data_IF_532991488401
#
_entry.id   IF_532991488401
#
_cell.length_a   1.000
_cell.length_b   1.000
_cell.length_c   1.000
_cell.angle_alpha   90.00
_cell.angle_beta   90.00
_cell.angle_gamma   90.00
#
_symmetry.space_group_name_H-M   'P 1'
#
loop_
_entity.id
_entity.type
_entity.pdbx_description
1 polymer ?
#
# COMPACT_ATOMS: atom_id res chain seq x y z
N UNK A 1 15.13 -23.06 -4.98
CA UNK A 1 14.59 -21.90 -4.14
C UNK A 1 13.88 -22.76 -3.40
N UNK A 2 13.12 -22.45 -1.90
CA UNK A 2 12.45 -23.24 -1.28
C UNK A 2 10.90 -23.12 -1.73
N UNK A 3 9.87 -23.33 -2.24
CA UNK A 3 8.64 -23.43 -2.75
C UNK A 3 7.79 -22.60 -1.88
N UNK A 4 8.52 -22.85 -0.02
CA UNK A 4 7.54 -22.52 1.02
C UNK A 4 7.66 -21.10 1.32
N UNK A 5 8.64 -20.11 0.75
CA UNK A 5 8.89 -19.21 0.95
C UNK A 5 8.29 -18.47 -0.15
N UNK A 6 8.42 -18.63 -1.17
CA UNK A 6 7.69 -17.89 -2.29
C UNK A 6 5.90 -17.97 -1.98
N UNK A 7 5.24 -19.76 -1.52
CA UNK A 7 3.94 -19.18 -0.98
C UNK A 7 3.30 -18.11 -0.23
N UNK A 8 4.43 -18.01 0.69
CA UNK A 8 4.20 -17.02 1.76
C UNK A 8 3.90 -15.29 1.28
N UNK A 9 4.28 -15.12 0.18
CA UNK A 9 4.46 -13.54 -0.50
C UNK A 9 3.34 -13.89 -1.52
N UNK A 10 2.92 -14.88 -2.00
CA UNK A 10 1.48 -15.20 -3.16
C UNK A 10 0.47 -13.98 -2.22
N UNK A 11 -0.13 -13.62 -1.17
CA UNK A 11 -1.46 -12.76 -0.79
C UNK A 11 -0.35 -11.32 -1.12
N UNK A 12 0.50 -11.18 -1.22
CA UNK A 12 1.33 -9.49 -1.19
C UNK A 12 1.49 -9.76 -2.25
N UNK A 13 1.35 -10.53 -3.35
CA UNK A 13 1.67 -10.51 -5.29
C UNK A 13 0.34 -10.39 -5.70
N UNK A 14 -0.62 -10.56 -5.15
CA UNK A 14 -1.60 -11.30 -5.89
C UNK A 14 -2.82 -9.75 -5.34
N UNK A 15 -2.24 -9.29 -4.38
CA UNK A 15 -3.17 -8.12 -4.03
C UNK A 15 -2.47 -6.85 -4.82
N UNK A 16 -0.86 -6.77 -4.38
CA UNK A 16 -0.18 -5.56 -5.70
C UNK A 16 -0.63 -5.95 -7.03
N UNK A 17 -0.74 -7.41 -7.54
CA UNK A 17 -1.47 -7.37 -9.04
C UNK A 17 -2.70 -6.58 -8.89
N UNK A 18 -3.18 -6.90 -8.09
CA UNK A 18 -5.19 -5.99 -7.70
C UNK A 18 -4.58 -4.95 -8.05
N UNK A 19 -3.98 -4.31 -7.15
CA UNK A 19 -3.85 -2.58 -6.87
C UNK A 19 -3.45 -1.87 -8.50
N UNK A 20 -2.51 -2.69 -9.16
CA UNK A 20 -2.26 -2.50 -10.48
C UNK A 20 -2.97 -2.29 -11.34
N UNK A 21 -3.90 -3.34 -11.43
CA UNK A 21 -4.76 -3.53 -12.16
C UNK A 21 -6.09 -2.36 -12.23
N UNK A 22 -6.50 -2.67 -10.68
CA UNK A 22 -7.46 -1.30 -9.97
C UNK A 22 -7.18 -0.08 -10.77
N UNK A 23 -6.35 0.35 -10.65
CA UNK A 23 -5.18 1.71 -10.70
C UNK A 23 -5.22 2.36 -11.68
N UNK A 24 -4.96 1.18 -12.68
CA UNK A 24 -4.95 1.28 -14.63
C UNK A 24 -6.40 1.26 -15.20
N UNK A 25 -7.16 0.85 -14.42
CA UNK A 25 -8.70 0.76 -15.26
C UNK A 25 -9.34 2.88 -15.12
N UNK A 26 -9.10 3.03 -16.95
CA UNK A 26 -9.84 4.45 -17.13
C UNK A 26 -11.12 4.45 -16.14
N UNK A 27 -11.06 5.88 -15.24
CA UNK A 27 -12.33 6.10 -14.53
C UNK A 27 -13.29 6.87 -15.68
N UNK A 28 -14.71 6.69 -15.83
CA UNK A 28 -15.63 7.26 -16.36
C UNK A 28 -15.53 8.53 -15.97
N UNK A 29 -15.89 9.24 -17.15
CA UNK A 29 -15.92 10.73 -16.98
C UNK A 29 -16.87 11.26 -16.08
N UNK A 30 -18.36 10.47 -16.57
CA UNK A 30 -19.69 10.28 -14.98
C UNK A 30 -19.31 10.64 -14.09
N UNK A 31 -18.34 9.82 -13.80
CA UNK A 31 -17.66 9.26 -12.53
C UNK A 31 -17.28 10.37 -11.22
N UNK A 32 -16.85 11.22 -11.82
CA UNK A 32 -15.71 12.56 -11.66
C UNK A 32 -16.95 13.37 -10.38
N UNK A 33 -18.15 13.45 -10.23
CA UNK A 33 -19.30 13.82 -9.61
C UNK A 33 -18.00 13.60 -8.19
N UNK A 34 -18.07 14.91 -7.38
CA UNK A 34 -17.08 15.01 -6.26
C UNK A 34 -16.79 13.47 -5.26
N UNK A 35 -15.58 13.45 -5.14
CA UNK A 35 -15.35 12.50 -4.39
C UNK A 35 -15.83 12.75 -3.10
N UNK A 36 -16.43 11.94 -2.40
CA UNK A 36 -16.75 12.13 -0.92
C UNK A 36 -15.64 12.59 -0.01
N UNK A 37 -15.93 13.54 0.73
CA UNK A 37 -14.66 13.74 1.75
C UNK A 37 -14.99 12.50 3.48
N UNK A 38 -13.88 12.01 3.83
CA UNK A 38 -13.94 11.34 5.02
C UNK A 38 -13.15 12.37 5.64
N UNK A 39 -13.02 13.24 7.15
CA UNK A 39 -12.67 13.81 7.64
C UNK A 39 -11.57 15.00 6.91
N UNK A 40 -12.67 15.54 6.17
CA UNK A 40 -12.20 16.59 5.61
C UNK A 40 -11.10 16.34 4.19
N UNK A 41 -10.42 14.91 4.12
CA UNK A 41 -9.85 14.21 2.95
C UNK A 41 -10.81 13.89 2.11
N UNK A 42 -10.27 13.97 0.63
CA UNK A 42 -11.02 13.14 -0.54
C UNK A 42 -10.52 11.13 0.01
N UNK A 43 -11.73 10.66 0.29
CA UNK A 43 -11.83 8.82 0.08
C UNK A 43 -10.80 8.32 -0.43
N UNK A 44 -10.36 8.59 -1.96
CA UNK A 44 -9.73 8.08 -2.76
C UNK A 44 -8.22 7.75 -1.63
N UNK A 45 -7.84 9.03 -0.97
CA UNK A 45 -6.47 9.48 -0.21
C UNK A 45 -6.68 8.16 0.47
N UNK A 46 -7.71 7.83 1.40
CA UNK A 46 -7.80 6.87 2.24
C UNK A 46 -7.71 5.29 1.83
N UNK A 47 -8.19 5.32 0.58
CA UNK A 47 -8.55 4.56 0.00
C UNK A 47 -6.89 4.28 -0.39
N UNK A 48 -5.74 4.89 -1.17
CA UNK A 48 -4.81 4.66 -0.97
C UNK A 48 -3.73 4.38 0.28
N UNK A 49 -3.86 5.49 1.15
CA UNK A 49 -2.98 5.15 2.47
C UNK A 49 -3.59 3.44 2.91
N UNK A 50 -4.58 3.12 2.91
CA UNK A 50 -4.86 2.20 3.12
C UNK A 50 -4.36 0.78 2.70
N UNK A 51 -4.60 0.72 0.96
CA UNK A 51 -3.98 -0.25 0.41
C UNK A 51 -2.50 -0.63 0.43
N UNK A 52 -1.72 0.44 0.37
CA UNK A 52 -0.34 0.33 0.57
C UNK A 52 0.33 0.04 2.32
N UNK A 53 -0.95 0.40 3.06
CA UNK A 53 -0.72 -0.15 4.20
C UNK A 53 -0.62 -1.88 4.56
N UNK A 54 -1.86 -2.06 4.10
CA UNK A 54 -2.58 -3.83 3.38
C UNK A 54 -1.29 -4.31 3.20
N UNK A 55 -0.19 -3.61 1.64
CA UNK A 55 0.53 -4.19 0.91
C UNK A 55 1.52 -4.50 1.90
N UNK A 56 2.55 -3.22 3.03
CA UNK A 56 3.31 -3.40 3.73
C UNK A 56 2.93 -4.51 4.89
N UNK A 57 1.53 -4.41 5.44
CA UNK A 57 1.43 -5.46 6.33
C UNK A 57 1.86 -7.20 5.61
N UNK A 58 1.16 -7.41 4.47
CA UNK A 58 1.17 -8.67 3.79
C UNK A 58 3.12 -8.78 3.87
N UNK A 59 3.67 -7.85 2.90
CA UNK A 59 5.03 -8.13 2.40
C UNK A 59 5.83 -8.85 3.72
N UNK A 60 5.50 -7.66 4.81
CA UNK A 60 6.18 -7.98 6.38
C UNK A 60 5.54 -9.22 7.37
N UNK A 61 4.73 -9.78 6.71
CA UNK A 61 3.77 -11.07 7.23
C UNK A 61 4.61 -12.31 6.32
N UNK A 62 4.57 -12.21 5.30
CA UNK A 62 5.38 -12.98 3.97
C UNK A 62 6.87 -13.06 4.69
N UNK A 63 7.19 -12.16 5.26
CA UNK A 63 8.81 -12.04 5.32
C UNK A 63 8.84 -12.70 6.68
N UNK A 64 8.03 -12.74 7.22
CA UNK A 64 7.86 -13.10 9.11
C UNK A 64 9.03 -12.00 10.03
N UNK A 65 9.24 -10.85 9.73
CA UNK A 65 10.18 -10.15 10.30
C UNK A 65 9.55 -9.49 11.26
N UNK A 66 10.29 -8.78 12.17
CA UNK A 66 10.13 -8.05 13.47
C UNK A 66 11.45 -6.62 13.14
N UNK A 67 12.28 -6.83 12.53
CA UNK A 67 13.32 -6.25 12.11
C UNK A 67 12.80 -4.90 11.69
N UNK A 68 13.52 -3.61 12.25
CA UNK A 68 12.90 -2.19 12.03
C UNK A 68 13.65 -1.93 10.80
N UNK A 69 14.63 -2.19 10.57
CA UNK A 69 15.28 -2.14 8.73
C UNK A 69 15.00 -3.06 7.79
N UNK A 70 14.27 -4.35 8.22
CA UNK A 70 13.90 -4.76 6.83
C UNK A 70 12.26 -4.43 7.12
N UNK A 71 11.37 -4.10 7.83
CA UNK A 71 10.56 -3.55 7.71
C UNK A 71 10.12 -2.17 7.08
N UNK A 72 10.77 -1.41 7.47
CA UNK A 72 11.55 -0.19 6.53
C UNK A 72 11.59 -0.14 5.25
N UNK A 73 12.37 -1.17 5.05
CA UNK A 73 12.45 -1.80 3.38
C UNK A 73 11.79 -1.96 2.89
N UNK A 74 10.59 -2.91 3.12
CA UNK A 74 9.64 -3.84 2.54
C UNK A 74 8.42 -2.43 2.68
N UNK A 75 7.98 -1.50 3.43
CA UNK A 75 7.47 -0.45 3.03
C UNK A 75 7.96 0.72 2.26
N UNK A 76 9.33 1.14 2.29
CA UNK A 76 9.66 1.47 1.20
C UNK A 76 9.44 0.96 -0.40
N UNK A 77 9.42 -0.16 -0.26
CA UNK A 77 9.35 -1.46 -1.56
C UNK A 77 7.72 -0.78 -1.93
N UNK A 78 6.87 -1.07 -0.93
CA UNK A 78 5.44 -0.51 -1.27
C UNK A 78 5.31 0.49 -1.70
N UNK A 79 6.17 1.90 -1.49
CA UNK A 79 6.07 3.38 -1.66
C UNK A 79 6.26 3.55 -3.09
N UNK A 80 7.65 2.63 -3.57
CA UNK A 80 8.34 2.86 -4.77
C UNK A 80 7.22 1.60 -5.55
N UNK A 81 6.90 1.09 -5.37
CA UNK A 81 5.88 0.41 -6.47
C UNK A 81 4.79 1.42 -7.06
N UNK A 82 4.09 2.02 -5.68
CA UNK A 82 3.17 3.18 -6.00
C UNK A 82 3.61 4.32 -6.41
N UNK A 83 4.52 4.98 -6.56
CA UNK A 83 5.20 5.47 -7.30
C UNK A 83 5.07 5.19 -8.81
N UNK A 84 5.82 3.65 -9.45
CA UNK A 84 5.93 3.40 -10.39
C UNK A 84 4.32 2.95 -10.73
N UNK A 85 3.24 3.04 -10.06
CA UNK A 85 1.87 2.89 -10.49
C UNK A 85 1.33 4.37 -10.84
N UNK A 86 1.32 5.30 -10.23
CA UNK A 86 1.19 6.41 -10.34
C UNK A 86 1.83 7.29 -11.56
N UNK A 87 2.66 6.31 -11.87
CA UNK A 87 3.74 7.29 -13.37
C UNK A 87 2.99 6.43 -14.63
N UNK A 88 1.91 5.35 -14.15
CA UNK A 88 1.91 4.49 -15.39
C UNK A 88 0.61 5.04 -15.84
N UNK A 89 -0.29 5.45 -14.41
CA UNK A 89 -1.36 6.52 -14.68
C UNK A 89 -1.70 7.58 -15.88
N UNK A 90 0.04 8.28 -15.43
CA UNK A 90 -0.11 9.45 -16.26
C UNK A 90 -0.08 8.81 -17.88
N UNK A 91 -0.24 7.92 -18.42
CA UNK A 91 -0.04 7.03 -19.04
C UNK A 91 -1.81 6.46 -19.95
N UNK A 92 -2.52 6.72 -18.71
CA UNK A 92 -4.23 6.83 -18.69
C UNK A 92 -4.64 7.86 -19.66
N UNK A 93 -6.17 8.09 -20.06
CA UNK A 93 -6.17 9.23 -21.30
C UNK A 93 -7.30 9.89 -19.81
N UNK A 94 -7.78 8.86 -18.86
CA UNK A 94 -8.56 9.32 -18.06
C UNK A 94 -7.97 9.26 -16.42
N UNK A 95 -6.36 9.14 -15.98
CA UNK A 95 -5.95 9.05 -14.85
C UNK A 95 -5.11 10.22 -15.16
N UNK A 96 -4.67 10.91 -13.76
CA UNK A 96 -3.78 11.78 -13.49
C UNK A 96 -2.60 11.13 -12.43
N UNK A 97 -1.21 11.71 -12.63
CA UNK A 97 -0.17 11.95 -11.66
C UNK A 97 -0.54 12.48 -10.66
N UNK A 98 0.02 12.17 -8.90
CA UNK A 98 -0.61 12.55 -8.39
C UNK A 98 0.02 12.62 -7.01
N UNK A 99 0.98 13.64 -6.71
CA UNK A 99 1.86 14.03 -5.61
C UNK A 99 1.39 14.06 -4.30
N UNK A 100 -0.14 14.19 -4.34
CA UNK A 100 -1.46 13.59 -2.75
C UNK A 100 -1.51 12.37 -2.61
N UNK A 101 -1.75 11.42 -3.79
CA UNK A 101 -1.68 10.05 -3.65
C UNK A 101 -0.19 9.54 -3.45
N UNK A 102 0.91 9.74 -3.59
CA UNK A 102 1.92 9.71 -3.56
C UNK A 102 2.32 9.76 -1.99
N UNK A 103 2.04 10.86 -1.17
CA UNK A 103 1.60 11.16 0.24
C UNK A 103 1.08 10.29 0.92
N UNK A 104 -0.16 10.03 0.43
CA UNK A 104 -1.06 9.00 0.89
C UNK A 104 -0.82 7.43 0.87
N UNK A 105 0.00 7.43 -0.18
CA UNK A 105 0.60 6.03 0.33
C UNK A 105 2.10 5.82 0.91
N UNK A 106 2.32 7.02 1.15
CA UNK A 106 3.67 6.57 1.65
C UNK A 106 3.10 6.78 3.61
N UNK A 107 2.09 7.75 4.18
CA UNK A 107 1.77 7.53 4.93
C UNK A 107 1.10 6.10 5.17
N UNK A 108 0.61 5.45 4.66
CA UNK A 108 0.09 4.30 4.67
C UNK A 108 0.88 3.40 4.87
N UNK A 109 1.53 2.90 4.11
CA UNK A 109 2.62 2.47 4.09
C UNK A 109 3.64 2.35 5.56
N UNK A 110 4.14 3.43 6.13
CA UNK A 110 4.76 4.12 6.99
C UNK A 110 3.95 3.29 8.25
N UNK A 111 2.77 3.81 8.45
CA UNK A 111 2.15 3.66 9.82
C UNK A 111 1.60 1.92 9.94
N UNK A 112 1.61 1.22 8.41
CA UNK A 112 1.35 -0.18 8.73
C UNK A 112 2.84 -0.53 9.02
N UNK A 113 3.75 -0.23 8.90
CA UNK A 113 5.00 -0.46 9.56
C UNK A 113 5.77 -0.25 10.55
N UNK A 114 4.91 0.77 11.09
CA UNK A 114 4.98 1.01 12.37
C UNK A 114 4.36 0.31 13.70
N UNK A 115 2.89 -0.18 13.22
CA UNK A 115 1.79 -1.02 13.50
C UNK A 115 2.19 -2.48 14.01
N UNK A 116 2.82 -2.75 12.73
CA UNK A 116 3.39 -4.13 12.74
C UNK A 116 4.46 -4.27 13.42
N UNK A 117 5.40 -3.19 13.99
CA UNK A 117 6.43 -3.60 15.11
C UNK A 117 5.93 -3.38 16.02
N UNK A 118 5.11 -2.51 16.31
CA UNK A 118 4.64 -2.43 18.06
C UNK A 118 3.10 -3.58 18.53
N UNK A 119 2.90 -4.22 17.54
CA UNK A 119 1.93 -5.35 18.12
C UNK A 119 2.56 -6.35 18.86
N UNK A 120 3.70 -6.97 18.51
CA UNK A 120 4.30 -7.69 19.40
C UNK A 120 4.81 -7.10 20.52
N UNK A 121 5.54 -6.29 20.95
CA UNK A 121 6.41 -5.32 21.64
C UNK A 121 5.32 -5.23 22.65
N UNK A 122 3.99 -5.08 22.54
CA UNK A 122 2.83 -5.44 23.45
C UNK A 122 2.62 -6.95 24.03
N UNK A 123 2.76 -7.76 23.41
CA UNK A 123 2.70 -8.85 23.94
C UNK A 123 3.56 -9.38 24.72
N UNK A 124 4.91 -8.72 24.13
CA UNK A 124 6.35 -9.16 24.93
C UNK A 124 6.18 -8.54 26.50
N UNK A 125 5.87 -7.49 26.64
CA UNK A 125 5.81 -6.50 27.94
C UNK A 125 4.51 -7.06 28.91
N UNK A 126 3.98 -7.54 28.53
CA UNK A 126 2.07 -8.03 29.13
C UNK A 126 2.76 -9.00 29.58
N UNK A 127 3.54 -10.16 29.18
CA UNK A 127 3.69 -11.61 29.91
C UNK A 127 4.84 -11.56 30.73
#
# INVERSE_FOLDING_TARGET
MDPSRFRRYAPAVAFAGLLLVTSLVPVPESGADAVPTLLGVALDKWVHAGSYGVLTTLLAWGRRTRTVAVVAALATLAVGYGAGIEFLQGLVATRDTSGADFLANAVGAGLAGVGWLAVRDRIAREA
#
